data_IF_999270511532
#
_entry.id   IF_999270511532
#
_cell.length_a   1.000
_cell.length_b   1.000
_cell.length_c   1.000
_cell.angle_alpha   90.00
_cell.angle_beta   90.00
_cell.angle_gamma   90.00
#
_symmetry.space_group_name_H-M   'P 1'
#
loop_
_entity.id
_entity.type
_entity.pdbx_description
1 polymer ?
#
# COMPACT_ATOMS: atom_id res chain seq x y z
N UNK A 1 -4.08 -18.29 -22.76
CA UNK A 1 -5.06 -18.54 -21.90
C UNK A 1 -5.82 -19.63 -23.07
N UNK A 2 -5.47 -19.58 -24.16
CA UNK A 2 -6.20 -21.07 -25.07
C UNK A 2 -4.98 -22.63 -24.78
N UNK A 3 -4.21 -22.41 -24.14
CA UNK A 3 -3.33 -23.68 -24.05
C UNK A 3 -3.58 -24.61 -22.69
N UNK A 4 -3.87 -23.69 -21.52
CA UNK A 4 -4.84 -24.42 -20.62
C UNK A 4 -6.01 -24.65 -20.45
N UNK A 5 -7.06 -23.79 -21.10
CA UNK A 5 -8.70 -24.68 -21.57
C UNK A 5 -8.51 -25.31 -22.14
N UNK A 6 -7.23 -26.34 -23.52
CA UNK A 6 -7.19 -27.05 -23.96
C UNK A 6 -7.06 -28.53 -23.04
N UNK A 7 -6.48 -28.07 -22.02
CA UNK A 7 -6.13 -29.21 -21.03
C UNK A 7 -7.20 -30.48 -20.50
N UNK A 8 -7.16 -31.61 -20.90
CA UNK A 8 -8.33 -31.98 -19.66
C UNK A 8 -8.35 -31.38 -17.94
N UNK A 9 -9.63 -31.51 -17.73
CA UNK A 9 -10.01 -30.98 -16.36
C UNK A 9 -9.67 -32.40 -15.28
N UNK A 10 -9.34 -33.28 -15.35
CA UNK A 10 -9.53 -34.18 -14.85
C UNK A 10 -8.44 -34.63 -14.33
N UNK A 11 -7.11 -34.73 -15.94
CA UNK A 11 -5.89 -35.19 -15.52
C UNK A 11 -5.22 -33.48 -14.57
N UNK A 12 -5.79 -32.39 -15.16
CA UNK A 12 -5.05 -31.08 -14.57
C UNK A 12 -5.22 -31.16 -12.60
N UNK A 13 -6.72 -31.39 -12.26
CA UNK A 13 -7.08 -31.66 -11.37
C UNK A 13 -6.07 -32.77 -10.45
N UNK A 14 -6.21 -33.89 -10.89
CA UNK A 14 -5.23 -35.22 -10.44
C UNK A 14 -3.81 -34.57 -9.82
N UNK A 15 -3.04 -34.20 -10.89
CA UNK A 15 -1.44 -33.85 -11.37
C UNK A 15 -1.19 -32.51 -10.33
N UNK A 16 -2.50 -31.23 -10.42
CA UNK A 16 -2.15 -30.25 -9.90
C UNK A 16 -2.86 -29.41 -8.33
N UNK A 17 -3.68 -30.37 -8.41
CA UNK A 17 -5.35 -30.16 -7.35
C UNK A 17 -6.37 -29.05 -7.37
N UNK A 18 -6.55 -28.70 -6.91
CA UNK A 18 -7.96 -27.87 -6.50
C UNK A 18 -7.59 -26.14 -7.32
N UNK A 19 -6.27 -25.58 -7.04
CA UNK A 19 -5.74 -24.51 -7.70
C UNK A 19 -6.29 -24.43 -9.25
N UNK A 20 -5.57 -25.72 -9.94
CA UNK A 20 -5.04 -26.06 -11.28
C UNK A 20 -6.58 -25.78 -12.33
N UNK A 21 -7.60 -26.23 -11.27
CA UNK A 21 -9.23 -26.48 -12.22
C UNK A 21 -9.45 -24.89 -11.96
N UNK A 22 -9.81 -24.44 -10.53
CA UNK A 22 -9.90 -22.80 -10.37
C UNK A 22 -9.34 -22.10 -11.75
N UNK A 23 -8.48 -22.38 -12.15
CA UNK A 23 -7.81 -21.46 -13.29
C UNK A 23 -8.09 -22.04 -14.61
N UNK A 24 -8.19 -23.24 -15.21
CA UNK A 24 -9.08 -23.90 -15.67
C UNK A 24 -10.47 -23.69 -16.44
N UNK A 25 -11.08 -23.28 -15.10
CA UNK A 25 -12.13 -22.64 -15.13
C UNK A 25 -12.38 -21.22 -15.31
N UNK A 26 -11.65 -20.99 -15.06
CA UNK A 26 -11.53 -18.98 -15.57
C UNK A 26 -10.87 -18.97 -16.88
N UNK A 27 -10.17 -19.69 -17.24
CA UNK A 27 -9.95 -19.74 -18.79
C UNK A 27 -10.97 -20.30 -20.06
N UNK A 28 -12.06 -21.39 -19.34
CA UNK A 28 -13.02 -21.23 -20.35
C UNK A 28 -14.02 -20.90 -19.80
N UNK A 29 -14.02 -19.65 -19.14
CA UNK A 29 -15.31 -18.86 -19.01
C UNK A 29 -16.21 -19.16 -18.17
N UNK A 30 -15.94 -20.67 -17.19
CA UNK A 30 -17.02 -21.04 -16.58
C UNK A 30 -16.54 -20.55 -14.64
N UNK A 31 -15.59 -19.30 -14.59
CA UNK A 31 -15.97 -19.07 -13.27
C UNK A 31 -17.28 -18.19 -12.99
N UNK A 32 -18.05 -18.56 -12.26
CA UNK A 32 -19.10 -17.24 -11.39
C UNK A 32 -18.25 -16.74 -10.04
N UNK A 33 -17.38 -15.58 -10.56
CA UNK A 33 -17.45 -14.81 -9.17
C UNK A 33 -18.86 -13.68 -9.09
N UNK A 34 -18.92 -13.57 -8.19
CA UNK A 34 -20.04 -12.74 -7.92
C UNK A 34 -19.41 -11.53 -7.51
N UNK A 35 -19.96 -10.87 -8.07
CA UNK A 35 -19.66 -8.94 -7.38
C UNK A 35 -19.66 -8.89 -6.22
N UNK A 36 -18.57 -8.61 -5.75
CA UNK A 36 -18.46 -8.33 -4.21
C UNK A 36 -18.33 -6.79 -3.93
N UNK A 37 -19.35 -6.08 -3.46
CA UNK A 37 -18.83 -4.39 -3.47
C UNK A 37 -18.24 -4.76 -2.22
N UNK A 38 -16.78 -4.40 -2.59
CA UNK A 38 -15.85 -4.39 -1.66
C UNK A 38 -15.47 -2.84 -1.15
N UNK A 39 -15.75 -2.20 -0.72
CA UNK A 39 -15.25 -1.24 0.41
C UNK A 39 -14.01 -1.14 0.68
N UNK A 40 -12.80 -0.59 -0.05
CA UNK A 40 -11.25 -0.51 0.75
C UNK A 40 -11.40 -0.19 1.79
N UNK A 41 -10.60 -0.55 2.66
CA UNK A 41 -10.17 -0.28 4.32
C UNK A 41 -10.24 1.27 3.91
N UNK A 42 -10.63 1.94 4.36
CA UNK A 42 -9.99 3.35 4.76
C UNK A 42 -8.68 3.41 5.32
N UNK A 43 -7.93 4.09 4.80
CA UNK A 43 -6.22 4.53 4.71
C UNK A 43 -5.89 5.87 5.06
N UNK A 44 -5.59 6.37 6.62
CA UNK A 44 -5.29 7.38 6.89
C UNK A 44 -3.76 7.58 6.64
N UNK A 45 -3.54 7.85 5.83
CA UNK A 45 -2.15 7.83 5.11
C UNK A 45 -2.07 9.34 3.73
N UNK A 46 -0.56 10.00 4.30
CA UNK A 46 -0.17 10.84 3.09
C UNK A 46 1.02 11.17 3.42
N UNK A 47 1.18 11.30 1.61
CA UNK A 47 3.17 11.15 1.05
C UNK A 47 3.48 12.28 0.18
N UNK A 48 4.46 13.18 0.61
CA UNK A 48 4.76 13.86 -0.03
C UNK A 48 6.20 13.51 -0.84
N UNK A 49 6.73 13.60 -2.24
CA UNK A 49 7.87 13.20 -2.83
C UNK A 49 8.31 15.02 -3.13
N UNK A 50 9.53 15.45 -2.24
CA UNK A 50 10.31 17.10 -2.47
C UNK A 50 11.25 16.14 -4.29
N UNK A 51 10.42 17.46 -5.67
CA UNK A 51 11.10 17.90 -6.54
C UNK A 51 12.71 17.43 -6.54
N UNK A 52 13.29 18.63 -5.36
CA UNK A 52 14.33 18.45 -5.17
C UNK A 52 14.85 18.53 -3.45
N UNK A 53 16.35 18.14 -3.42
CA UNK A 53 17.10 18.18 -2.25
C UNK A 53 16.36 19.42 -1.31
N UNK A 54 15.93 19.15 -0.08
CA UNK A 54 15.56 19.87 1.09
C UNK A 54 16.89 20.34 1.57
N UNK A 55 17.33 21.22 1.88
CA UNK A 55 18.90 21.62 2.80
C UNK A 55 18.06 22.26 4.33
N UNK A 56 17.04 22.51 4.60
CA UNK A 56 16.84 22.61 6.00
C UNK A 56 15.37 21.55 6.33
N UNK A 57 14.81 22.18 7.61
CA UNK A 57 13.89 21.14 8.01
C UNK A 57 12.15 22.07 7.83
N UNK A 58 12.31 23.24 7.31
CA UNK A 58 11.04 23.98 8.00
C UNK A 58 10.36 23.46 6.19
N UNK A 59 10.83 23.19 5.41
CA UNK A 59 10.01 22.42 4.01
C UNK A 59 9.25 21.32 4.57
N UNK A 60 10.44 20.58 4.98
CA UNK A 60 9.75 19.08 5.69
C UNK A 60 8.77 19.40 6.61
N UNK A 61 8.80 20.37 7.90
CA UNK A 61 7.97 20.90 9.21
C UNK A 61 6.54 21.03 8.08
N UNK A 62 6.63 21.88 7.21
CA UNK A 62 5.40 22.60 7.17
C UNK A 62 4.60 21.40 6.16
N UNK A 63 4.97 20.86 5.27
CA UNK A 63 4.38 19.39 4.99
C UNK A 63 3.76 18.72 6.07
N UNK A 64 4.65 18.11 6.95
CA UNK A 64 4.28 17.20 8.14
C UNK A 64 3.05 17.96 8.84
N UNK A 65 3.13 19.15 9.06
CA UNK A 65 1.87 20.19 9.37
C UNK A 65 0.26 20.21 8.94
N UNK A 66 0.67 20.09 7.26
CA UNK A 66 -0.68 20.19 6.30
C UNK A 66 -1.31 18.25 6.54
N UNK A 67 -0.08 17.12 6.34
CA UNK A 67 -0.41 16.32 6.66
C UNK A 67 -1.35 15.61 8.09
N UNK A 68 -1.04 16.12 8.82
CA UNK A 68 -1.60 16.40 10.27
C UNK A 68 -2.91 16.78 10.22
N UNK A 69 -3.30 18.29 9.57
CA UNK A 69 -3.92 18.69 9.73
C UNK A 69 -5.23 18.23 8.46
N UNK A 70 -4.64 17.68 7.47
CA UNK A 70 -5.65 16.86 6.27
C UNK A 70 -6.37 15.29 7.30
N UNK A 71 -5.30 14.63 7.81
CA UNK A 71 -6.01 13.29 8.47
C UNK A 71 -6.32 13.55 9.78
N UNK A 72 -6.22 14.63 10.61
CA UNK A 72 -7.24 15.13 11.05
C UNK A 72 -8.55 15.34 10.63
N UNK A 73 -9.10 16.14 9.85
CA UNK A 73 -10.16 16.81 9.39
C UNK A 73 -10.73 15.14 8.91
N UNK A 74 -9.94 14.18 7.87
CA UNK A 74 -10.27 12.87 7.69
C UNK A 74 -11.22 12.19 9.02
N UNK A 75 -9.87 11.70 9.86
CA UNK A 75 -10.48 11.23 10.89
C UNK A 75 -12.13 11.58 11.17
N UNK A 76 -11.64 13.20 11.63
CA UNK A 76 -12.82 13.61 12.50
C UNK A 76 -14.47 13.09 11.50
N UNK A 77 -14.10 13.64 10.25
CA UNK A 77 -15.53 13.25 9.06
C UNK A 77 -16.23 11.90 9.48
N UNK A 78 -15.54 10.87 10.21
CA UNK A 78 -16.07 9.66 10.09
C UNK A 78 -16.06 8.99 11.84
N UNK A 79 -15.33 9.97 12.69
CA UNK A 79 -15.81 9.84 14.11
C UNK A 79 -14.76 8.82 14.52
N UNK A 80 -13.30 9.10 13.77
CA UNK A 80 -12.28 8.11 14.30
C UNK A 80 -11.45 8.93 14.88
N UNK A 81 -10.54 8.23 15.80
CA UNK A 81 -9.58 8.89 16.49
C UNK A 81 -8.22 7.72 16.43
N UNK A 82 -6.74 8.25 15.93
CA UNK A 82 -5.55 7.72 16.27
C UNK A 82 -4.72 7.53 17.20
N UNK A 83 -4.69 6.56 17.50
CA UNK A 83 -4.08 5.68 19.15
C UNK A 83 -2.14 5.92 18.47
N UNK A 84 -1.66 5.99 17.11
CA UNK A 84 -0.36 5.53 16.99
C UNK A 84 -0.64 6.50 15.63
N UNK A 85 0.94 6.84 15.08
CA UNK A 85 1.02 7.30 14.08
C UNK A 85 2.29 7.22 13.37
N UNK A 86 2.86 6.57 12.33
CA UNK A 86 3.91 6.50 11.30
C UNK A 86 4.32 7.37 10.69
N UNK A 87 5.87 7.91 11.03
CA UNK A 87 6.73 8.78 10.18
C UNK A 87 7.49 8.04 9.48
N UNK A 88 7.33 8.04 7.84
CA UNK A 88 8.38 7.77 7.11
C UNK A 88 9.31 8.82 6.73
N UNK A 89 10.62 8.48 6.17
CA UNK A 89 10.94 9.60 5.62
C UNK A 89 12.20 8.88 4.58
N UNK A 90 11.91 9.24 3.64
CA UNK A 90 13.01 8.35 2.36
C UNK A 90 14.20 9.30 1.86
N UNK A 91 15.12 9.00 1.92
CA UNK A 91 16.78 9.82 1.55
C UNK A 91 17.03 9.50 0.22
N UNK A 92 17.47 10.87 -0.69
CA UNK A 92 17.85 10.40 -1.55
C UNK A 92 19.83 9.82 -1.13
N UNK A 93 19.90 8.42 -2.04
CA UNK A 93 21.17 8.42 -1.58
C UNK A 93 21.98 8.46 -2.97
N UNK A 94 22.82 9.39 -2.69
CA UNK A 94 23.70 10.08 -3.65
C UNK A 94 25.33 9.83 -3.36
N UNK A 95 25.26 8.45 -3.77
CA UNK A 95 26.88 8.50 -3.71
C UNK A 95 26.89 8.17 -5.36
N UNK A 96 27.77 8.89 -6.38
CA UNK A 96 27.68 9.08 -7.48
C UNK A 96 28.08 7.87 -8.10
N UNK A 97 29.08 6.57 -7.46
CA UNK A 97 29.88 5.95 -7.65
C UNK A 97 29.11 4.69 -7.58
N UNK A 98 27.60 4.50 -7.02
CA UNK A 98 27.11 2.97 -6.87
C UNK A 98 25.55 2.85 -7.44
N UNK A 99 25.44 1.48 -8.30
CA UNK A 99 24.85 1.25 -9.33
C UNK A 99 23.34 1.57 -8.38
N UNK A 100 22.29 1.91 -9.34
CA UNK A 100 20.88 2.38 -8.87
C UNK A 100 19.87 1.21 -8.73
N UNK A 101 20.69 0.19 -7.92
CA UNK A 101 19.82 -1.06 -6.90
C UNK A 101 20.15 -0.17 -5.59
N UNK A 102 20.60 0.39 -4.82
CA UNK A 102 20.76 0.58 -3.94
C UNK A 102 19.32 0.74 -3.25
N UNK A 103 19.30 0.39 -1.74
CA UNK A 103 18.41 0.47 -1.10
C UNK A 103 18.21 1.85 -0.65
N UNK A 104 16.75 2.65 -0.71
CA UNK A 104 16.93 3.99 -0.33
C UNK A 104 16.55 4.03 0.93
N UNK A 105 17.74 4.50 1.72
CA UNK A 105 18.06 4.47 2.92
C UNK A 105 16.70 5.01 3.58
N UNK A 106 15.89 4.62 4.44
CA UNK A 106 14.79 5.47 5.06
C UNK A 106 14.78 5.55 6.81
N UNK A 107 13.80 6.06 7.08
CA UNK A 107 13.74 6.90 8.67
C UNK A 107 12.42 6.23 8.67
N UNK A 108 12.34 5.40 9.68
CA UNK A 108 10.72 5.32 10.00
C UNK A 108 10.72 5.39 11.37
N UNK A 109 9.43 5.84 12.23
CA UNK A 109 9.41 5.97 13.67
C UNK A 109 8.02 6.02 13.90
N UNK A 110 7.72 5.25 14.89
CA UNK A 110 6.21 4.97 15.24
C UNK A 110 6.14 5.41 16.51
N UNK A 111 5.02 7.07 16.19
CA UNK A 111 4.68 8.09 17.92
C UNK A 111 3.12 7.44 18.15
N UNK A 112 3.25 6.92 20.01
CA UNK A 112 2.56 6.53 20.14
C UNK A 112 1.44 8.11 20.75
N UNK A 113 0.13 8.04 20.50
CA UNK A 113 -0.44 8.86 21.02
C UNK A 113 -1.10 8.37 22.39
N UNK A 114 -0.80 9.49 23.99
CA UNK A 114 -0.92 9.06 25.02
C UNK A 114 -2.33 8.70 25.20
N UNK A 115 -3.23 9.63 24.23
CA UNK A 115 -4.65 9.71 24.60
C UNK A 115 -5.16 9.43 23.07
N UNK A 116 -6.00 8.70 22.73
CA UNK A 116 -6.06 8.57 21.05
C UNK A 116 -6.80 9.85 20.62
N UNK A 117 -6.61 10.62 19.73
CA UNK A 117 -7.46 11.84 19.00
C UNK A 117 -7.48 12.19 17.79
N UNK A 118 -7.90 12.83 17.35
CA UNK A 118 -7.94 13.50 15.79
C UNK A 118 -7.35 15.07 15.79
N UNK A 119 -7.09 15.44 16.93
CA UNK A 119 -6.83 16.79 17.19
C UNK A 119 -5.22 16.78 17.56
#
# INVERSE_FOLDING_TARGET
MGQLAALDKEQLGARLGPEALRMWERANGQSNRVLKLIRPPESFEESFEFEHEIATAEPLLFMLRRFLEQLAVRLSAIYLVAKELTLRITFSNSRQDEPAVAEKQGYERVFKIPQPTND
#
